data_IF_694603339990
#
_entry.id   IF_694603339990
#
_cell.length_a   1.000
_cell.length_b   1.000
_cell.length_c   1.000
_cell.angle_alpha   90.00
_cell.angle_beta   90.00
_cell.angle_gamma   90.00
#
_symmetry.space_group_name_H-M   'P 1'
#
loop_
_entity.id
_entity.type
_entity.pdbx_description
1 polymer ?
#
# COMPACT_ATOMS: atom_id res chain seq x y z
N UNK A 1 -37.08 16.01 -13.09
CA UNK A 1 -36.68 14.88 -12.42
C UNK A 1 -35.14 14.88 -12.97
N UNK A 2 -34.51 15.57 -11.74
CA UNK A 2 -32.49 15.76 -11.85
C UNK A 2 -32.56 14.34 -12.10
N UNK A 3 -31.34 14.13 -12.93
CA UNK A 3 -30.73 12.99 -13.00
C UNK A 3 -29.70 12.91 -11.83
N UNK A 4 -29.25 11.66 -10.89
CA UNK A 4 -28.32 11.38 -9.90
C UNK A 4 -27.04 12.07 -10.21
N UNK A 5 -26.38 12.52 -10.28
CA UNK A 5 -25.05 13.49 -10.54
C UNK A 5 -23.66 12.41 -10.28
N UNK A 6 -23.14 11.85 -11.11
CA UNK A 6 -21.87 11.07 -11.08
C UNK A 6 -20.77 11.63 -9.92
N UNK A 7 -20.82 10.90 -9.21
CA UNK A 7 -19.77 11.49 -7.96
C UNK A 7 -18.40 12.13 -8.34
N UNK A 8 -18.14 13.91 -8.11
CA UNK A 8 -16.83 14.03 -9.12
C UNK A 8 -15.85 13.48 -7.87
N UNK A 9 -14.50 13.90 -8.89
CA UNK A 9 -13.29 13.20 -8.31
C UNK A 9 -13.66 13.22 -7.16
N UNK A 10 -12.71 12.70 -6.12
CA UNK A 10 -12.83 12.58 -4.63
C UNK A 10 -12.04 13.80 -4.33
N UNK A 11 -12.81 14.48 -3.46
CA UNK A 11 -12.17 16.11 -3.23
C UNK A 11 -11.19 15.69 -1.56
N UNK A 12 -10.46 16.51 -1.33
CA UNK A 12 -9.55 16.73 -0.11
C UNK A 12 -10.47 16.35 1.51
N UNK A 13 -11.64 16.35 1.07
CA UNK A 13 -12.58 16.03 2.24
C UNK A 13 -12.45 14.75 2.50
N UNK A 14 -12.74 13.38 1.61
CA UNK A 14 -13.17 12.58 1.46
C UNK A 14 -11.70 11.78 1.88
N UNK A 15 -10.15 12.26 1.24
CA UNK A 15 -9.15 11.74 1.67
C UNK A 15 -8.92 11.96 2.95
N UNK A 16 -8.93 12.97 3.90
CA UNK A 16 -9.24 13.26 5.32
C UNK A 16 -10.20 12.29 5.73
N UNK A 17 -11.41 12.00 5.43
CA UNK A 17 -12.08 11.23 6.10
C UNK A 17 -11.74 10.01 6.44
N UNK A 18 -11.33 9.84 4.53
CA UNK A 18 -10.46 7.84 4.82
C UNK A 18 -9.05 7.85 5.41
N UNK A 19 -8.29 8.57 5.64
CA UNK A 19 -7.36 8.43 6.36
C UNK A 19 -7.29 8.83 7.71
N UNK A 20 -8.46 9.28 8.43
CA UNK A 20 -8.61 9.73 9.69
C UNK A 20 -9.64 8.29 10.13
N UNK A 21 -10.46 7.81 8.91
CA UNK A 21 -11.05 5.71 9.20
C UNK A 21 -9.82 5.15 9.51
N UNK A 22 -8.75 4.97 8.54
CA UNK A 22 -8.23 3.82 7.63
C UNK A 22 -6.45 3.76 8.70
N UNK A 23 -6.40 5.10 8.99
CA UNK A 23 -4.59 4.75 9.39
C UNK A 23 -4.69 4.32 10.84
N UNK A 24 -5.31 5.08 11.69
CA UNK A 24 -5.25 3.97 13.19
C UNK A 24 -5.20 2.34 13.13
N UNK A 25 -6.15 2.03 12.06
CA UNK A 25 -6.47 0.99 12.13
C UNK A 25 -5.03 0.48 11.71
N UNK A 26 -4.23 0.72 10.32
CA UNK A 26 -3.34 0.63 10.08
C UNK A 26 -1.87 0.60 10.82
N UNK A 27 -2.06 1.92 11.45
CA UNK A 27 -1.22 1.73 12.59
C UNK A 27 -0.95 0.93 13.61
N UNK A 28 -2.20 0.28 13.80
CA UNK A 28 -1.70 -0.86 14.77
C UNK A 28 -1.82 -1.96 13.92
N UNK A 29 -1.78 -2.69 12.79
CA UNK A 29 -1.88 -3.58 12.05
C UNK A 29 0.08 -3.37 11.74
N UNK A 30 0.36 -2.39 11.59
CA UNK A 30 1.87 -2.01 11.16
C UNK A 30 2.87 -2.11 12.75
N UNK A 31 2.35 -1.42 13.79
CA UNK A 31 3.49 -1.74 15.05
C UNK A 31 3.32 -3.28 15.59
N UNK A 32 2.19 -4.17 15.22
CA UNK A 32 2.24 -5.64 15.51
C UNK A 32 3.18 -6.55 15.05
N UNK A 33 3.85 -5.95 13.74
CA UNK A 33 5.11 -6.55 13.15
C UNK A 33 6.46 -5.87 13.15
N UNK A 34 6.02 -4.36 13.29
CA UNK A 34 7.65 -4.17 13.87
C UNK A 34 8.27 -3.80 15.05
N UNK A 35 7.27 -4.38 16.28
CA UNK A 35 7.64 -4.12 17.91
C UNK A 35 7.31 -3.10 18.19
N UNK A 36 8.36 -2.56 19.47
CA UNK A 36 8.42 -1.38 20.12
C UNK A 36 8.82 -0.39 19.45
N UNK A 37 9.65 -0.69 17.92
CA UNK A 37 10.00 0.18 16.99
C UNK A 37 8.40 1.29 16.40
N UNK A 38 8.62 2.30 17.34
CA UNK A 38 7.43 3.28 16.81
C UNK A 38 7.73 4.05 15.69
N UNK A 39 8.52 4.96 15.33
CA UNK A 39 9.19 5.17 14.57
C UNK A 39 8.73 4.52 13.12
N UNK A 40 9.80 3.71 13.30
CA UNK A 40 9.46 2.44 11.98
C UNK A 40 8.28 2.38 11.62
N UNK A 41 7.23 2.26 12.57
CA UNK A 41 6.15 2.00 12.28
C UNK A 41 5.16 3.13 11.45
N UNK A 42 5.63 4.56 12.25
CA UNK A 42 4.94 5.57 11.93
C UNK A 42 5.43 5.57 9.75
N UNK A 43 6.52 5.76 9.62
CA UNK A 43 7.06 5.97 8.27
C UNK A 43 6.41 4.81 7.48
N UNK A 44 6.65 3.30 7.89
CA UNK A 44 5.66 2.49 6.98
C UNK A 44 4.50 2.72 6.71
N UNK A 45 3.76 3.57 8.09
CA UNK A 45 2.12 3.84 7.62
C UNK A 45 2.17 5.13 6.69
N UNK A 46 3.01 5.92 7.04
CA UNK A 46 2.81 7.22 5.85
C UNK A 46 3.08 6.43 4.21
N UNK A 47 4.37 6.14 4.40
CA UNK A 47 4.52 5.58 3.05
C UNK A 47 3.37 4.75 2.30
N UNK A 48 2.96 3.97 3.13
CA UNK A 48 1.67 3.24 2.92
C UNK A 48 0.71 3.77 2.35
N UNK A 49 -0.18 5.34 2.53
CA UNK A 49 -0.99 5.90 2.58
C UNK A 49 -0.48 6.53 1.74
N UNK A 50 0.65 7.47 1.51
CA UNK A 50 1.33 8.03 0.13
C UNK A 50 0.79 6.89 -1.30
N UNK A 51 1.57 5.92 -0.83
CA UNK A 51 1.12 4.67 -1.82
C UNK A 51 0.00 4.57 -2.34
N UNK A 52 -1.40 4.32 -1.34
CA UNK A 52 -2.06 4.59 -1.99
C UNK A 52 -3.06 5.65 -2.44
N UNK A 53 -3.07 7.27 -1.78
CA UNK A 53 -3.11 8.19 -2.39
C UNK A 53 -2.33 8.16 -3.81
N UNK A 54 -1.56 7.87 -4.38
CA UNK A 54 -0.77 8.28 -5.87
C UNK A 54 -1.90 6.87 -6.44
N UNK A 55 -2.09 5.63 -5.94
CA UNK A 55 -2.84 4.38 -6.90
C UNK A 55 -4.54 5.21 -6.87
N UNK A 56 -4.78 5.20 -5.61
CA UNK A 56 -6.19 5.79 -6.19
C UNK A 56 -6.97 6.92 -6.73
N UNK A 57 -6.02 7.88 -6.38
CA UNK A 57 -6.09 9.09 -7.56
C UNK A 57 -5.88 8.22 -8.97
N UNK A 58 -5.39 7.64 -9.51
CA UNK A 58 -5.28 7.22 -11.01
C UNK A 58 -6.02 6.10 -11.46
N UNK A 59 -6.34 5.26 -10.44
CA UNK A 59 -6.91 4.07 -10.54
C UNK A 59 -8.58 3.69 -9.75
N UNK A 60 -8.82 4.86 -9.13
CA UNK A 60 -10.08 4.62 -7.98
C UNK A 60 -10.03 3.76 -6.92
N UNK A 61 -10.79 4.37 -5.84
CA UNK A 61 -10.72 3.67 -4.88
C UNK A 61 -11.12 1.90 -5.27
N UNK A 62 -10.25 0.87 -4.41
CA UNK A 62 -10.62 -0.31 -4.57
C UNK A 62 -12.18 -0.93 -4.11
N UNK A 63 -12.83 -1.99 -3.89
CA UNK A 63 -13.60 -2.17 -3.33
C UNK A 63 -13.50 -1.98 -1.94
N UNK A 64 -11.97 -3.35 -1.30
CA UNK A 64 -12.04 -3.02 -0.07
C UNK A 64 -10.50 -2.20 0.25
N UNK A 65 -10.56 -0.78 0.77
CA UNK A 65 -9.58 -0.16 0.81
C UNK A 65 -8.42 -0.58 1.79
N UNK A 66 -9.09 -0.72 3.02
CA UNK A 66 -8.59 -1.30 4.59
C UNK A 66 -8.01 -2.59 3.80
N UNK A 67 -8.58 -3.86 3.31
CA UNK A 67 -7.97 -4.57 3.20
C UNK A 67 -6.26 -4.47 2.16
N UNK A 68 -6.92 -3.39 0.92
CA UNK A 68 -5.76 -3.29 -0.04
C UNK A 68 -4.30 -2.52 0.98
N UNK A 69 -4.76 -1.33 2.07
CA UNK A 69 -3.82 -1.08 2.59
C UNK A 69 -2.95 -2.20 3.73
N UNK A 70 -3.71 -2.83 4.51
CA UNK A 70 -3.09 -3.88 5.22
C UNK A 70 -2.00 -5.38 4.16
N UNK A 71 -2.68 -5.15 2.82
CA UNK A 71 -1.34 -5.73 1.80
C UNK A 71 -0.33 -4.71 1.42
N UNK A 72 -0.24 -3.64 1.52
CA UNK A 72 0.58 -2.60 0.87
C UNK A 72 1.48 -2.50 1.80
N UNK A 73 0.98 -1.86 3.20
CA UNK A 73 1.86 -2.05 4.23
C UNK A 73 2.75 -3.27 4.68
N UNK A 74 2.27 -4.62 4.37
CA UNK A 74 2.69 -6.00 4.85
C UNK A 74 3.77 -5.93 4.16
N UNK A 75 3.77 -5.82 2.68
CA UNK A 75 4.73 -5.73 1.62
C UNK A 75 6.31 -5.20 1.77
N UNK A 76 5.66 -3.70 1.99
CA UNK A 76 6.59 -2.95 2.98
C UNK A 76 7.72 -3.32 3.82
N UNK A 77 6.90 -3.19 5.23
CA UNK A 77 7.65 -4.24 5.84
C UNK A 77 8.08 -5.38 5.88
N UNK A 78 8.08 -6.33 4.96
CA UNK A 78 8.64 -7.40 4.44
C UNK A 78 10.09 -6.86 3.57
N UNK A 79 9.08 -5.71 2.96
CA UNK A 79 10.77 -5.21 2.29
C UNK A 79 11.99 -4.72 2.93
N UNK A 80 11.07 -4.04 3.81
CA UNK A 80 12.19 -3.05 5.04
C UNK A 80 13.03 -4.30 5.68
N UNK A 81 13.05 -5.19 5.75
CA UNK A 81 13.26 -6.17 6.62
C UNK A 81 14.26 -6.62 5.99
N UNK A 82 14.15 -7.47 4.82
CA UNK A 82 15.13 -7.42 3.40
C UNK A 82 16.21 -7.06 3.21
N UNK A 83 16.18 -5.52 3.12
CA UNK A 83 17.41 -4.67 3.08
C UNK A 83 17.63 -4.61 3.96
N UNK A 84 17.36 -4.70 5.18
CA UNK A 84 18.07 -4.23 6.31
C UNK A 84 18.97 -5.67 6.82
N UNK A 85 18.53 -6.89 5.81
CA UNK A 85 19.30 -7.60 6.20
C UNK A 85 20.47 -7.66 5.94
N UNK A 86 21.72 -7.25 6.57
CA UNK A 86 23.21 -7.63 5.46
C UNK A 86 23.15 -9.04 4.88
N UNK A 87 23.47 -8.04 3.19
CA UNK A 87 23.74 -8.90 2.26
C UNK A 87 24.85 -9.88 2.64
N UNK A 88 25.08 -10.68 3.67
CA UNK A 88 25.59 -11.79 3.47
C UNK A 88 25.85 -13.23 2.58
N UNK A 89 26.20 -12.02 0.72
CA UNK A 89 26.84 -12.54 -0.31
C UNK A 89 27.61 -11.57 -0.80
N UNK A 90 28.57 -11.59 -0.07
CA UNK A 90 29.87 -11.49 -1.08
C UNK A 90 30.01 -12.95 -1.41
N UNK A 91 30.67 -13.03 -2.29
CA UNK A 91 30.33 -14.77 -3.52
C UNK A 91 29.51 -15.07 -4.12
N UNK A 92 29.51 -15.19 -5.23
CA UNK A 92 28.77 -15.54 -6.30
C UNK A 92 26.92 -15.81 -6.52
N UNK A 93 26.33 -14.88 -6.97
CA UNK A 93 25.48 -15.27 -8.09
C UNK A 93 24.85 -13.82 -8.77
N UNK A 94 25.48 -13.42 -10.27
CA UNK A 94 24.59 -12.61 -11.00
C UNK A 94 22.95 -13.51 -10.93
N UNK A 95 21.73 -12.37 -11.11
CA UNK A 95 21.14 -12.84 -11.76
C UNK A 95 19.83 -11.65 -11.63
N UNK A 96 19.64 -10.79 -12.69
CA UNK A 96 18.32 -10.56 -12.26
C UNK A 96 17.05 -10.50 -11.95
N UNK A 97 16.48 -10.38 -10.90
CA UNK A 97 15.28 -10.28 -10.41
C UNK A 97 14.78 -9.34 -9.64
N UNK A 98 14.47 -8.42 -10.86
CA UNK A 98 13.22 -7.70 -10.90
C UNK A 98 11.25 -8.12 -10.83
N UNK A 99 11.12 -8.46 -9.72
CA UNK A 99 10.02 -9.14 -9.87
C UNK A 99 8.86 -8.98 -8.76
N UNK A 100 9.48 -7.78 -7.74
CA UNK A 100 8.38 -8.06 -6.88
C UNK A 100 7.20 -6.60 -7.35
N UNK A 101 7.76 -5.98 -8.28
CA UNK A 101 6.72 -4.74 -8.54
C UNK A 101 5.36 -5.02 -10.02
N UNK A 102 6.44 -6.57 -10.80
CA UNK A 102 5.22 -6.51 -11.75
C UNK A 102 3.93 -7.95 -10.79
N UNK A 103 3.73 -8.31 -10.13
CA UNK A 103 2.75 -9.12 -9.23
C UNK A 103 1.96 -8.39 -8.34
N UNK A 104 2.41 -6.85 -8.37
CA UNK A 104 1.91 -6.13 -7.90
C UNK A 104 1.01 -5.30 -8.87
N UNK A 105 1.45 -5.38 -10.17
CA UNK A 105 0.55 -4.60 -11.23
C UNK A 105 -0.22 -5.56 -12.18
N UNK A 106 0.39 -7.41 -11.50
CA UNK A 106 -0.36 -8.55 -12.34
C UNK A 106 -1.54 -9.10 -11.65
N UNK A 107 -1.33 -8.59 -10.28
CA UNK A 107 -2.83 -8.14 -9.41
C UNK A 107 -3.78 -7.59 -9.45
N UNK A 108 -3.41 -5.98 -10.05
CA UNK A 108 -4.31 -4.95 -10.89
C UNK A 108 -4.98 -5.32 -12.04
N UNK A 109 -3.95 -6.03 -12.56
CA UNK A 109 -4.48 -6.37 -14.22
C UNK A 109 -5.01 -7.46 -14.33
N UNK A 110 -5.12 -8.22 -13.46
CA UNK A 110 -6.53 -9.45 -13.18
C UNK A 110 -7.93 -8.92 -12.49
N UNK A 111 -7.47 -8.04 -12.04
CA UNK A 111 -9.23 -6.95 -11.36
C UNK A 111 -9.75 -6.52 -12.78
N UNK A 112 -8.77 -5.58 -13.74
CA UNK A 112 -9.33 -4.84 -14.87
C UNK A 112 -9.41 -6.11 -16.38
N UNK A 113 -9.31 -7.21 -15.86
CA UNK A 113 -9.53 -8.21 -17.46
C UNK A 113 -10.33 -8.83 -17.20
N UNK A 114 -11.03 -8.67 -15.87
CA UNK A 114 -12.71 -9.77 -15.87
C UNK A 114 -13.68 -8.68 -15.75
N UNK A 115 -13.80 -7.66 -16.41
CA UNK A 115 -14.75 -7.05 -17.12
C UNK A 115 -14.96 -6.92 -18.76
#
# INVERSE_FOLDING_TARGET
>A
MPIPSRAGPPTSDDWLRLHRELVPELFRCVSRRVGADRTLAEDLVQETWLRALETWRKQGLPADPGAWLRTAAFNLTRNHFRRAAPSQLDEHHAGPVDSGAEAARERSALVQRAL
#
